data_IF_019461001620
#
_entry.id   IF_019461001620
#
_cell.length_a   1.000
_cell.length_b   1.000
_cell.length_c   1.000
_cell.angle_alpha   90.00
_cell.angle_beta   90.00
_cell.angle_gamma   90.00
#
_symmetry.space_group_name_H-M   'P 1'
#
loop_
_entity.id
_entity.type
_entity.pdbx_description
1 polymer ?
#
# COMPACT_ATOMS: atom_id res chain seq x y z
N UNK A 1 -10.05 -7.20 -43.55
CA UNK A 1 -8.37 -7.27 -43.26
C UNK A 1 -8.04 -7.55 -41.86
N UNK A 2 -7.98 -9.15 -42.14
CA UNK A 2 -7.27 -9.90 -41.11
C UNK A 2 -6.35 -9.05 -40.29
N UNK A 3 -6.04 -8.64 -39.21
CA UNK A 3 -4.58 -7.94 -38.52
C UNK A 3 -4.43 -9.22 -38.25
N UNK A 4 -3.38 -10.10 -38.61
CA UNK A 4 -2.46 -10.92 -38.35
C UNK A 4 -1.79 -10.77 -36.67
N UNK A 5 -1.95 -11.24 -35.90
CA UNK A 5 -1.86 -11.20 -34.20
C UNK A 5 0.01 -11.56 -34.88
N UNK A 6 0.77 -10.66 -34.39
CA UNK A 6 2.32 -11.31 -34.57
C UNK A 6 2.34 -12.28 -32.91
N UNK A 7 2.65 -13.48 -32.77
CA UNK A 7 2.27 -13.97 -31.61
C UNK A 7 3.38 -13.03 -30.46
N UNK A 8 4.19 -12.16 -30.83
CA UNK A 8 4.47 -11.52 -29.45
C UNK A 8 4.16 -10.61 -28.87
N UNK A 9 3.03 -9.72 -29.57
CA UNK A 9 2.01 -9.16 -28.76
C UNK A 9 1.26 -9.80 -27.66
N UNK A 10 1.08 -11.33 -27.87
CA UNK A 10 -0.19 -11.04 -26.81
C UNK A 10 1.14 -11.89 -25.50
N UNK A 11 2.34 -12.04 -25.79
CA UNK A 11 3.06 -12.30 -24.73
C UNK A 11 3.48 -11.28 -24.08
N UNK A 12 3.62 -10.24 -24.79
CA UNK A 12 3.59 -8.80 -23.92
C UNK A 12 2.96 -8.56 -22.82
N UNK A 13 1.63 -8.47 -23.62
CA UNK A 13 0.54 -8.40 -22.72
C UNK A 13 0.02 -8.98 -21.52
N UNK A 14 0.72 -10.27 -21.25
CA UNK A 14 0.03 -11.01 -20.65
C UNK A 14 1.57 -10.98 -19.62
N UNK A 15 3.22 -10.78 -19.80
CA UNK A 15 3.89 -10.41 -19.20
C UNK A 15 4.03 -8.92 -18.21
N UNK A 16 3.28 -8.30 -19.16
CA UNK A 16 2.48 -7.07 -18.11
C UNK A 16 2.15 -7.21 -17.38
N UNK A 17 0.87 -7.57 -17.62
CA UNK A 17 -0.35 -7.83 -16.99
C UNK A 17 0.30 -8.70 -15.49
N UNK A 18 0.84 -9.79 -15.71
CA UNK A 18 1.59 -10.90 -14.52
C UNK A 18 2.46 -9.85 -13.69
N UNK A 19 3.34 -9.04 -14.02
CA UNK A 19 4.33 -8.19 -13.29
C UNK A 19 3.45 -7.23 -12.65
N UNK A 20 2.42 -6.75 -13.51
CA UNK A 20 1.52 -5.85 -12.24
C UNK A 20 0.48 -6.29 -11.16
N UNK A 21 0.45 -7.51 -11.44
CA UNK A 21 0.15 -8.45 -10.24
C UNK A 21 0.84 -8.69 -9.04
N UNK A 22 1.69 -9.41 -9.65
CA UNK A 22 3.17 -9.49 -8.75
C UNK A 22 3.57 -8.38 -7.94
N UNK A 23 3.52 -7.02 -9.01
CA UNK A 23 4.17 -5.89 -8.63
C UNK A 23 3.78 -5.61 -7.39
N UNK A 24 2.20 -5.02 -7.73
CA UNK A 24 0.78 -4.88 -6.32
C UNK A 24 1.07 -5.69 -5.42
N UNK A 25 1.04 -7.08 -5.39
CA UNK A 25 1.02 -8.23 -4.49
C UNK A 25 2.17 -8.31 -3.76
N UNK A 26 3.43 -7.87 -3.91
CA UNK A 26 4.60 -8.02 -3.67
C UNK A 26 4.55 -6.62 -2.91
N UNK A 27 4.46 -5.45 -3.40
CA UNK A 27 4.30 -4.41 -2.24
C UNK A 27 3.62 -4.78 -1.42
N UNK A 28 2.56 -4.82 -1.41
CA UNK A 28 1.68 -5.05 -0.37
C UNK A 28 2.11 -5.70 0.84
N UNK A 29 2.94 -6.92 0.86
CA UNK A 29 3.80 -7.51 1.63
C UNK A 29 5.40 -6.40 2.46
N UNK A 30 5.80 -5.79 1.45
CA UNK A 30 6.74 -4.63 1.91
C UNK A 30 5.68 -3.38 2.93
N UNK A 31 6.37 -3.61 3.83
CA UNK A 31 5.39 -2.54 5.24
C UNK A 31 6.63 -1.34 5.11
N UNK A 32 5.52 -0.40 3.88
CA UNK A 32 6.06 0.76 3.44
C UNK A 32 5.21 1.43 4.71
N UNK A 33 6.34 2.03 5.44
CA UNK A 33 5.67 3.04 7.03
C UNK A 33 5.87 4.22 6.01
N UNK A 34 4.95 5.70 6.35
CA UNK A 34 5.35 6.44 5.75
C UNK A 34 5.18 7.74 7.33
N UNK A 35 6.04 8.57 7.36
CA UNK A 35 6.21 9.38 8.58
C UNK A 35 5.01 10.96 8.17
N UNK A 36 4.66 11.12 7.23
CA UNK A 36 3.65 11.69 7.10
C UNK A 36 2.26 11.34 6.39
N UNK A 37 1.21 11.89 6.77
CA UNK A 37 -0.50 11.17 6.25
C UNK A 37 -0.36 11.99 5.00
N UNK A 38 0.04 12.97 4.48
CA UNK A 38 0.24 13.81 2.57
C UNK A 38 0.55 12.71 2.19
N UNK A 39 2.24 12.97 2.17
CA UNK A 39 2.64 11.97 1.18
C UNK A 39 2.08 10.06 0.93
N UNK A 40 1.98 9.91 1.63
CA UNK A 40 1.39 8.31 2.01
C UNK A 40 -0.02 8.64 0.97
N UNK A 41 -0.97 9.22 1.23
CA UNK A 41 -2.31 9.81 0.21
C UNK A 41 -1.40 9.61 -0.87
N UNK A 42 -0.89 10.43 -1.63
CA UNK A 42 -0.37 11.04 -2.42
C UNK A 42 -0.16 9.36 -3.62
N UNK A 43 0.80 8.52 -2.75
CA UNK A 43 1.58 7.77 -3.33
C UNK A 43 0.70 6.85 -3.55
N UNK A 44 -0.24 6.87 -2.52
CA UNK A 44 -1.35 5.44 -3.28
C UNK A 44 -2.41 6.33 -4.03
N UNK A 45 -2.64 7.75 -4.34
CA UNK A 45 -3.10 8.21 -5.30
C UNK A 45 -2.49 8.05 -6.64
N UNK A 46 -1.30 8.27 -6.76
CA UNK A 46 -0.35 7.91 -8.17
C UNK A 46 -0.41 6.59 -8.73
N UNK A 47 -0.68 5.20 -7.56
CA UNK A 47 -0.68 3.84 -7.43
C UNK A 47 -2.02 3.51 -7.95
N UNK A 48 -3.07 4.33 -7.82
CA UNK A 48 -4.67 3.83 -8.14
C UNK A 48 -4.73 4.68 -9.54
N UNK A 49 -4.37 6.00 -9.33
CA UNK A 49 -4.27 6.56 -10.93
C UNK A 49 -3.20 5.51 -12.21
N UNK A 50 -2.28 4.98 -11.89
CA UNK A 50 -0.87 4.36 -12.95
C UNK A 50 -2.25 2.89 -13.15
N UNK A 51 -2.61 2.66 -12.00
CA UNK A 51 -3.07 1.17 -12.07
C UNK A 51 -4.69 1.37 -12.95
N UNK A 52 -5.25 2.73 -12.99
CA UNK A 52 -6.43 3.14 -13.58
C UNK A 52 -6.41 3.31 -15.46
N UNK A 53 -5.10 3.41 -15.46
CA UNK A 53 -4.73 4.53 -17.12
C UNK A 53 -4.18 2.62 -17.45
N UNK A 54 -3.78 2.28 -16.81
CA UNK A 54 -2.90 0.86 -17.17
C UNK A 54 -3.95 -0.11 -17.37
N UNK A 55 -5.16 0.16 -16.98
CA UNK A 55 -6.69 -0.99 -17.19
C UNK A 55 -6.76 -0.40 -18.62
N UNK A 56 -7.23 0.86 -18.62
CA UNK A 56 -7.92 1.72 -19.71
C UNK A 56 -7.30 1.38 -20.82
N UNK A 57 -5.71 1.52 -20.96
CA UNK A 57 -5.32 1.00 -22.21
C UNK A 57 -5.05 -0.64 -22.62
N UNK A 58 -5.48 -1.65 -21.40
CA UNK A 58 -5.90 -2.60 -21.86
C UNK A 58 -6.68 -3.14 -22.35
N UNK A 59 -8.47 -2.20 -21.94
CA UNK A 59 -9.47 -2.53 -22.48
C UNK A 59 -9.68 -1.71 -24.04
N UNK A 60 -8.90 -0.94 -24.17
CA UNK A 60 -8.99 -0.68 -25.66
C UNK A 60 -8.05 -1.55 -26.51
N UNK A 61 -7.07 -1.85 -26.47
CA UNK A 61 -6.24 -3.02 -26.71
C UNK A 61 -7.06 -3.76 -27.34
N UNK A 62 -7.94 -4.60 -26.43
CA UNK A 62 -8.49 -5.76 -25.87
C UNK A 62 -9.95 -5.31 -27.21
N UNK A 63 -10.78 -4.15 -27.05
CA UNK A 63 -11.91 -3.93 -28.00
C UNK A 63 -11.61 -3.74 -29.33
N UNK A 64 -9.89 -3.02 -29.52
CA UNK A 64 -9.75 -2.79 -30.72
C UNK A 64 -9.24 -3.94 -31.87
N UNK A 65 -9.35 -5.18 -30.73
CA UNK A 65 -8.91 -6.34 -31.81
C UNK A 65 -10.47 -7.24 -32.00
N UNK A 66 -10.55 -6.57 -33.22
CA UNK A 66 -12.27 -7.47 -33.91
C UNK A 66 -12.15 -8.52 -34.18
N UNK A 67 -12.92 -9.28 -33.31
CA UNK A 67 -13.34 -11.12 -34.07
C UNK A 67 -13.67 -11.25 -32.62
N UNK A 68 -13.39 -10.98 -31.40
CA UNK A 68 -14.21 -11.87 -30.58
C UNK A 68 -16.11 -12.14 -30.03
N UNK A 69 -16.13 -12.94 -29.33
CA UNK A 69 -17.36 -12.82 -29.13
C UNK A 69 -17.61 -12.13 -28.38
N UNK A 70 -19.32 -11.62 -28.43
CA UNK A 70 -19.90 -10.30 -27.57
C UNK A 70 -20.03 -10.71 -26.22
N UNK A 71 -19.69 -11.79 -25.99
CA UNK A 71 -19.81 -12.61 -24.28
C UNK A 71 -18.07 -12.43 -23.69
N UNK A 72 -17.43 -12.34 -24.72
CA UNK A 72 -15.95 -12.68 -23.78
C UNK A 72 -15.72 -10.92 -23.49
N UNK A 73 -16.35 -10.09 -24.12
CA UNK A 73 -16.11 -8.27 -24.25
C UNK A 73 -16.84 -8.07 -22.65
N UNK A 74 -17.86 -8.83 -22.88
CA UNK A 74 -19.02 -8.43 -21.32
C UNK A 74 -18.19 -8.70 -20.51
N UNK A 75 -18.02 -10.13 -20.25
CA UNK A 75 -17.02 -10.30 -19.34
C UNK A 75 -15.41 -9.94 -18.63
N UNK A 76 -15.41 -9.57 -19.94
CA UNK A 76 -13.78 -8.82 -19.18
C UNK A 76 -13.89 -7.25 -19.16
N UNK A 77 -15.59 -6.48 -19.35
CA UNK A 77 -15.61 -5.74 -18.87
C UNK A 77 -16.51 -5.87 -17.37
N UNK A 78 -17.12 -7.04 -16.98
CA UNK A 78 -17.40 -7.07 -15.26
C UNK A 78 -16.38 -7.42 -14.65
N UNK A 79 -15.12 -8.46 -15.27
CA UNK A 79 -14.09 -8.27 -14.32
C UNK A 79 -13.45 -7.39 -13.95
N UNK A 80 -13.33 -6.03 -15.19
CA UNK A 80 -12.67 -4.99 -15.03
C UNK A 80 -13.70 -4.06 -13.66
N UNK A 81 -14.75 -4.01 -13.78
CA UNK A 81 -15.47 -3.32 -12.97
C UNK A 81 -15.29 -3.70 -11.84
N UNK A 82 -15.37 -5.26 -11.99
CA UNK A 82 -15.00 -5.46 -10.53
C UNK A 82 -13.52 -5.78 -9.40
N UNK A 83 -12.60 -5.51 -10.35
CA UNK A 83 -11.12 -4.95 -9.88
C UNK A 83 -11.31 -3.47 -9.39
N UNK A 84 -11.79 -2.64 -10.23
CA UNK A 84 -12.19 -1.05 -10.10
C UNK A 84 -12.70 -0.84 -8.47
N UNK A 85 -13.70 -1.73 -8.25
CA UNK A 85 -14.60 -1.80 -7.11
C UNK A 85 -13.88 -1.86 -5.81
N UNK A 86 -12.80 -3.51 -6.49
CA UNK A 86 -11.54 -3.99 -4.93
C UNK A 86 -11.06 -3.00 -4.85
N UNK A 87 -10.18 -1.95 -5.82
CA UNK A 87 -9.12 -0.92 -5.89
C UNK A 87 -9.74 0.35 -5.07
N UNK A 88 -11.31 0.66 -5.43
CA UNK A 88 -11.81 1.82 -5.07
C UNK A 88 -12.03 1.58 -3.67
N UNK A 89 -12.25 0.44 -3.01
CA UNK A 89 -12.67 0.04 -1.88
C UNK A 89 -11.60 0.36 -0.94
N UNK A 90 -10.43 -0.34 -1.51
CA UNK A 90 -8.83 0.17 -0.66
C UNK A 90 -8.42 1.43 -0.94
N UNK A 91 -8.40 2.29 -1.60
CA UNK A 91 -7.89 3.49 -1.46
C UNK A 91 -8.77 4.29 -0.89
N UNK A 92 -10.38 4.14 -0.90
CA UNK A 92 -10.92 4.51 0.36
C UNK A 92 -11.07 4.05 1.98
N UNK A 93 -10.54 3.01 1.86
CA UNK A 93 -10.04 2.66 3.36
C UNK A 93 -8.46 2.84 3.84
N UNK A 94 -7.92 2.91 2.72
CA UNK A 94 -5.99 3.44 3.34
C UNK A 94 -6.35 4.69 4.16
N UNK A 95 -7.15 5.78 3.63
CA UNK A 95 -7.04 7.07 4.49
C UNK A 95 -7.45 7.04 5.64
N UNK A 96 -8.64 5.86 6.31
CA UNK A 96 -9.33 5.49 7.44
C UNK A 96 -8.32 4.45 8.51
N UNK A 97 -7.63 4.24 7.82
CA UNK A 97 -6.49 3.26 8.67
C UNK A 97 -5.40 3.43 8.88
N UNK A 98 -5.00 4.52 10.01
CA UNK A 98 -3.61 5.35 10.68
C UNK A 98 -2.55 4.71 11.73
N UNK A 99 -1.63 4.39 11.81
CA UNK A 99 -1.00 4.25 12.95
C UNK A 99 -0.79 5.64 13.49
N UNK A 100 -1.56 6.06 14.52
CA UNK A 100 -1.31 7.19 15.68
C UNK A 100 -0.31 6.99 16.53
N UNK A 101 0.36 8.28 16.93
CA UNK A 101 0.98 8.14 17.84
C UNK A 101 0.59 8.47 19.36
N UNK A 102 0.71 7.50 20.57
CA UNK A 102 0.12 7.95 21.50
C UNK A 102 0.82 8.66 22.29
N UNK A 103 2.32 8.04 22.41
CA UNK A 103 3.61 8.77 23.44
C UNK A 103 4.94 8.31 23.02
N UNK A 104 5.74 8.90 23.53
CA UNK A 104 7.33 8.89 23.44
C UNK A 104 7.63 7.83 24.58
N UNK A 105 7.79 7.00 24.98
CA UNK A 105 8.78 6.27 25.87
C UNK A 105 10.30 6.20 26.23
N UNK A 106 11.03 6.35 25.17
CA UNK A 106 12.51 6.44 24.89
C UNK A 106 12.75 7.09 24.09
N UNK A 107 14.02 7.79 23.81
CA UNK A 107 14.84 8.82 23.02
C UNK A 107 15.85 8.13 22.97
N UNK A 108 16.58 7.56 21.78
CA UNK A 108 18.39 7.18 21.60
C UNK A 108 18.86 8.50 22.01
N UNK A 109 20.33 7.97 22.76
CA UNK A 109 21.02 9.08 23.56
C UNK A 109 21.90 9.88 22.68
N UNK A 110 22.44 8.35 21.55
CA UNK A 110 23.21 9.13 20.01
C UNK A 110 22.35 9.33 18.78
N UNK A 111 21.33 8.87 19.03
CA UNK A 111 20.31 9.63 17.65
C UNK A 111 18.88 10.45 18.29
N UNK A 112 18.87 11.15 18.50
CA UNK A 112 16.83 11.46 18.81
C UNK A 112 15.64 11.39 17.80
N UNK A 113 16.51 10.98 16.69
CA UNK A 113 15.52 10.69 15.85
C UNK A 113 14.97 9.23 15.65
N UNK A 114 15.84 8.39 16.26
CA UNK A 114 15.35 6.77 16.96
C UNK A 114 14.62 6.76 18.23
N UNK A 115 13.52 6.35 17.93
CA UNK A 115 12.90 6.59 19.61
C UNK A 115 11.81 5.42 19.43
N UNK A 116 11.22 5.08 20.65
CA UNK A 116 10.66 3.64 20.94
C UNK A 116 9.10 4.71 21.42
N UNK A 117 8.06 4.34 20.97
CA UNK A 117 6.72 5.11 20.46
C UNK A 117 5.58 3.76 20.67
N UNK A 118 4.56 4.20 21.68
CA UNK A 118 3.42 4.08 22.06
C UNK A 118 2.62 4.49 20.27
N UNK A 119 2.07 3.53 20.12
CA UNK A 119 1.08 3.91 19.17
C UNK A 119 -0.61 2.80 18.58
N UNK A 120 -1.12 3.68 18.21
CA UNK A 120 -2.56 2.35 17.89
C UNK A 120 -2.83 2.27 16.48
N UNK A 121 -3.61 1.20 16.09
CA UNK A 121 -4.25 1.55 14.31
C UNK A 121 -5.50 2.64 14.99
N UNK A 122 -5.35 3.15 14.53
CA UNK A 122 -6.22 4.17 14.27
C UNK A 122 -7.59 3.90 13.18
N UNK A 123 -8.63 3.42 13.14
CA UNK A 123 -9.78 3.06 11.82
C UNK A 123 -10.76 3.99 11.57
N UNK A 124 -10.89 5.18 11.86
CA UNK A 124 -11.89 6.29 11.97
C UNK A 124 -12.67 5.79 12.66
N UNK A 125 -13.88 5.57 12.34
CA UNK A 125 -15.40 5.54 13.11
C UNK A 125 -15.33 4.10 13.67
N UNK A 126 -14.29 3.04 14.00
CA UNK A 126 -14.38 2.26 14.42
C UNK A 126 -13.10 2.27 15.50
N UNK A 127 -12.87 3.01 15.55
CA UNK A 127 -11.91 3.39 16.86
C UNK A 127 -10.56 2.53 17.44
N UNK A 128 -9.52 3.06 17.57
CA UNK A 128 -8.30 2.29 18.05
C UNK A 128 -7.80 3.11 19.35
N UNK A 129 -7.38 2.35 20.58
CA UNK A 129 -6.20 3.61 21.01
C UNK A 129 -7.42 3.82 22.48
N UNK A 130 -8.57 3.21 22.38
CA UNK A 130 -9.19 3.31 23.83
C UNK A 130 -8.89 2.35 25.01
N UNK A 131 -8.70 1.16 24.16
CA UNK A 131 -8.37 -0.17 25.53
C UNK A 131 -6.53 -0.37 25.48
N UNK A 132 -5.82 -0.30 26.40
CA UNK A 132 -4.69 -0.74 26.66
C UNK A 132 -4.10 -1.26 25.77
N UNK A 133 -4.70 -3.14 25.54
CA UNK A 133 -4.48 -3.88 24.14
C UNK A 133 -4.59 -3.10 22.83
N UNK A 134 -4.65 -2.14 22.37
CA UNK A 134 -5.02 -1.57 21.46
C UNK A 134 -3.27 -0.65 21.25
N UNK A 135 -2.84 -0.91 21.99
CA UNK A 135 -1.62 0.13 21.82
C UNK A 135 -0.31 -0.55 21.97
N UNK A 136 0.53 -0.50 20.54
CA UNK A 136 1.81 -1.53 20.28
C UNK A 136 3.24 -0.28 20.54
N UNK A 137 3.82 -1.39 21.69
CA UNK A 137 5.18 -0.07 21.47
C UNK A 137 6.00 -0.34 20.15
N UNK A 138 6.86 0.55 19.60
CA UNK A 138 7.48 -0.11 18.70
C UNK A 138 8.92 0.88 18.82
N UNK A 139 10.10 0.36 18.48
CA UNK A 139 11.14 1.38 17.91
C UNK A 139 10.97 1.58 16.51
N UNK A 140 11.11 2.46 16.27
CA UNK A 140 11.00 3.91 15.46
C UNK A 140 11.88 4.64 15.23
N UNK A 141 12.75 4.27 13.93
CA UNK A 141 13.78 5.07 12.95
C UNK A 141 13.19 5.51 11.42
N UNK A 142 13.26 7.22 11.13
CA UNK A 142 13.40 7.51 9.93
C UNK A 142 14.06 7.07 9.89
N UNK A 143 13.85 6.90 8.02
CA UNK A 143 15.00 6.59 6.74
C UNK A 143 15.35 7.80 6.22
N UNK A 144 14.20 8.39 5.89
CA UNK A 144 13.89 9.74 5.02
C UNK A 144 12.63 11.00 5.74
N UNK A 145 12.66 11.83 4.99
CA UNK A 145 11.56 12.65 5.26
C UNK A 145 9.92 12.02 5.35
N UNK A 146 9.67 11.19 4.88
CA UNK A 146 8.98 10.60 3.92
C UNK A 146 8.47 9.10 4.98
N UNK A 147 9.53 8.11 4.59
CA UNK A 147 9.76 6.96 4.86
C UNK A 147 10.22 6.28 6.38
N UNK A 148 9.86 5.51 6.76
CA UNK A 148 10.13 5.24 8.20
C UNK A 148 10.27 3.71 8.09
N UNK A 149 11.04 2.99 9.31
CA UNK A 149 11.26 2.01 9.51
C UNK A 149 10.66 1.39 10.77
N UNK A 150 9.42 1.11 11.24
CA UNK A 150 9.42 0.27 12.72
C UNK A 150 9.35 -1.29 12.70
N UNK A 151 9.60 -1.12 14.07
CA UNK A 151 9.81 -2.79 14.58
C UNK A 151 8.91 -2.70 15.97
N UNK A 152 8.26 -3.97 16.33
CA UNK A 152 7.77 -4.62 17.57
C UNK A 152 8.89 -4.32 18.18
N UNK A 153 9.00 -4.37 19.45
CA UNK A 153 10.02 -4.32 20.06
C UNK A 153 9.90 -4.91 22.21
N UNK A 154 10.34 -5.71 22.44
CA UNK A 154 9.72 -5.68 24.31
C UNK A 154 10.78 -4.67 25.03
N UNK A 155 10.24 -4.10 25.69
CA UNK A 155 11.19 -2.74 26.49
C UNK A 155 11.77 -3.68 27.36
N UNK A 156 11.36 -4.49 28.42
CA UNK A 156 12.13 -5.47 28.66
C UNK A 156 13.26 -5.98 28.70
N UNK A 157 13.91 -6.00 27.35
CA UNK A 157 15.14 -6.56 26.81
C UNK A 157 15.88 -5.16 26.66
N UNK A 158 15.56 -4.04 27.10
CA UNK A 158 16.19 -2.77 25.92
C UNK A 158 17.31 -2.97 27.12
N UNK A 159 18.37 -2.35 26.53
CA UNK A 159 19.82 -1.80 26.90
C UNK A 159 19.65 -0.27 27.37
N UNK A 160 18.97 -0.32 28.75
CA UNK A 160 18.77 1.26 29.30
C UNK A 160 19.74 2.14 28.99
N UNK A 161 20.64 1.93 28.97
CA UNK A 161 21.99 2.60 28.77
C UNK A 161 21.90 3.55 27.70
N UNK A 162 21.68 3.09 26.62
CA UNK A 162 21.80 3.92 25.56
C UNK A 162 20.08 5.01 25.27
N UNK A 163 19.40 4.90 26.58
CA UNK A 163 18.13 5.52 25.84
C UNK A 163 17.74 6.71 27.42
N UNK A 164 17.25 7.94 27.24
CA UNK A 164 16.55 8.68 27.52
C UNK A 164 14.89 8.62 27.57
N UNK A 165 14.74 7.83 28.98
CA UNK A 165 13.09 7.99 29.65
C UNK A 165 12.76 9.72 28.84
N UNK A 166 11.62 9.74 28.40
CA UNK A 166 10.78 11.13 28.12
C UNK A 166 10.02 10.96 29.50
#
# INVERSE_FOLDING_TARGET
MEQNLTPNSNKLSFWTLLYSVLGFTAFQFIPVYFTQQTPRLIYYCILFLAFAFSSVIQLQRYFSRSAHYLITKILSAIFLIAVWMIALLFVLTIPLAVWSEAGTYYVNKNDPEVKIISRYLDLGAFGGGTEPGDYEIVWHRPVTPYFKIEMAIDTNKLDKKNWLRR
#
